data_IF_898210285979
#
_entry.id   IF_898210285979
#
_cell.length_a   1.000
_cell.length_b   1.000
_cell.length_c   1.000
_cell.angle_alpha   90.00
_cell.angle_beta   90.00
_cell.angle_gamma   90.00
#
_symmetry.space_group_name_H-M   'P 1'
#
loop_
_entity.id
_entity.type
_entity.pdbx_description
1 polymer ?
#
# COMPACT_ATOMS: atom_id res chain seq x y z
N UNK A 1 22.13 -19.63 4.84
CA UNK A 1 21.09 -19.05 3.60
C UNK A 1 21.45 -18.13 2.84
N UNK A 2 21.11 -18.63 1.85
CA UNK A 2 21.81 -18.09 0.25
C UNK A 2 20.78 -16.21 0.02
N UNK A 3 21.05 -15.21 0.50
CA UNK A 3 20.65 -14.23 0.36
C UNK A 3 19.95 -13.83 -1.10
N UNK A 4 18.95 -14.29 -1.24
CA UNK A 4 18.08 -13.79 -2.64
C UNK A 4 18.49 -12.76 -3.08
N UNK A 5 19.41 -12.48 -4.01
CA UNK A 5 19.81 -11.26 -5.00
C UNK A 5 18.64 -10.26 -4.80
N UNK A 6 18.52 -9.65 -4.40
CA UNK A 6 17.74 -8.21 -4.62
C UNK A 6 18.10 -6.93 -5.53
N UNK A 7 18.18 -7.51 -6.74
CA UNK A 7 19.27 -6.34 -8.09
C UNK A 7 18.42 -4.99 -7.99
N UNK A 8 16.98 -5.25 -7.95
CA UNK A 8 16.28 -3.73 -7.66
C UNK A 8 15.98 -2.79 -6.46
N UNK A 9 16.24 -3.09 -4.97
CA UNK A 9 16.48 -3.50 -3.74
C UNK A 9 15.05 -2.84 -3.46
N UNK A 10 13.93 -3.39 -4.15
CA UNK A 10 12.63 -3.25 -3.72
C UNK A 10 12.60 -3.21 -1.92
N UNK A 11 13.23 -3.60 -1.48
CA UNK A 11 12.70 -3.25 0.47
C UNK A 11 13.92 -2.13 0.53
N UNK A 12 14.83 -1.77 0.32
CA UNK A 12 15.43 -0.22 0.99
C UNK A 12 14.54 0.61 0.25
N UNK A 13 14.17 0.52 -0.79
CA UNK A 13 12.73 1.88 -1.52
C UNK A 13 11.49 1.63 -1.18
N UNK A 14 10.85 0.62 -0.70
CA UNK A 14 9.90 0.55 0.42
C UNK A 14 10.04 1.42 1.52
N UNK A 15 11.57 0.92 2.16
CA UNK A 15 12.10 1.52 3.94
C UNK A 15 11.84 3.18 3.25
N UNK A 16 12.93 3.69 2.56
CA UNK A 16 13.09 4.53 2.42
C UNK A 16 11.82 5.95 1.98
N UNK A 17 10.05 5.20 1.15
CA UNK A 17 9.63 5.74 0.84
C UNK A 17 8.67 6.15 1.98
N UNK A 18 8.48 4.99 2.94
CA UNK A 18 7.96 4.82 4.61
C UNK A 18 8.67 6.65 5.18
N UNK A 19 9.73 5.95 5.46
CA UNK A 19 10.43 7.51 5.83
C UNK A 19 9.63 8.37 5.35
N UNK A 20 10.56 8.71 4.25
CA UNK A 20 9.68 9.78 3.67
C UNK A 20 8.84 10.06 3.84
N UNK A 21 7.70 9.34 3.70
CA UNK A 21 5.96 9.75 3.64
C UNK A 21 5.77 10.05 5.80
N UNK A 22 6.38 9.43 6.09
CA UNK A 22 6.07 10.09 7.31
C UNK A 22 6.72 11.31 8.07
N UNK A 23 8.16 11.56 7.73
CA UNK A 23 8.81 13.26 7.38
C UNK A 23 7.71 13.95 6.62
N UNK A 24 6.88 13.79 5.55
CA UNK A 24 6.05 14.55 5.12
C UNK A 24 4.85 14.82 5.77
N UNK A 25 4.37 13.63 6.94
CA UNK A 25 2.95 13.71 7.37
C UNK A 25 2.18 12.92 6.55
N UNK A 26 2.58 12.40 5.23
CA UNK A 26 1.64 11.76 4.44
C UNK A 26 1.76 11.93 3.13
N UNK A 27 1.38 11.43 2.37
CA UNK A 27 1.58 11.30 0.55
C UNK A 27 0.91 12.41 0.12
N UNK A 28 2.36 13.56 -0.47
CA UNK A 28 1.97 14.64 -1.18
C UNK A 28 1.14 14.15 -2.18
N UNK A 29 0.24 15.82 -2.67
CA UNK A 29 -0.50 16.12 -3.55
C UNK A 29 -1.78 15.36 -3.38
N UNK A 30 -2.39 14.85 -1.69
CA UNK A 30 -3.17 13.87 -1.96
C UNK A 30 -3.76 14.68 -0.38
N UNK A 31 -5.06 14.82 -0.19
CA UNK A 31 -6.14 14.95 1.22
C UNK A 31 -5.28 14.10 1.88
N UNK A 32 -5.61 14.74 3.50
CA UNK A 32 -4.90 13.91 4.63
C UNK A 32 -5.44 12.49 4.59
N UNK A 33 -6.60 12.99 4.85
CA UNK A 33 -7.90 11.55 4.85
C UNK A 33 -7.89 10.42 3.83
N UNK A 34 -7.68 10.71 2.73
CA UNK A 34 -6.97 9.68 1.52
C UNK A 34 -5.22 9.19 1.77
N UNK A 35 -4.79 10.03 2.13
CA UNK A 35 -3.53 9.36 2.39
C UNK A 35 -3.41 8.30 3.55
N UNK A 36 -4.28 8.72 4.67
CA UNK A 36 -4.46 7.89 5.70
C UNK A 36 -4.95 6.53 5.59
N UNK A 37 -6.06 6.78 4.71
CA UNK A 37 -6.44 5.30 4.11
C UNK A 37 -5.73 4.73 2.83
N UNK A 38 -4.66 5.45 1.99
CA UNK A 38 -3.85 4.36 1.51
C UNK A 38 -3.00 3.90 2.28
N UNK A 39 -2.39 4.34 3.20
CA UNK A 39 -1.46 4.31 3.94
C UNK A 39 -1.97 2.85 4.88
N UNK A 40 -3.41 2.68 5.71
CA UNK A 40 -3.63 1.58 6.58
C UNK A 40 -3.81 0.72 4.94
N UNK A 41 -4.23 0.90 3.77
CA UNK A 41 -4.50 -0.22 2.95
C UNK A 41 -2.92 -0.92 2.87
N UNK A 42 -2.21 -0.23 2.41
CA UNK A 42 -0.59 -0.53 2.18
C UNK A 42 -0.02 -1.31 3.20
N UNK A 43 -0.10 -1.04 4.64
CA UNK A 43 0.38 -1.73 5.87
C UNK A 43 -0.48 -2.81 5.97
N UNK A 44 -1.60 -3.05 5.47
CA UNK A 44 -2.56 -4.23 5.91
C UNK A 44 -1.93 -5.11 5.19
N UNK A 45 -2.10 -4.98 3.59
CA UNK A 45 -1.45 -5.89 2.60
C UNK A 45 0.28 -6.43 3.08
N UNK A 46 0.98 -5.41 3.57
CA UNK A 46 2.33 -5.51 3.96
C UNK A 46 2.42 -7.05 5.08
N UNK A 47 0.91 -6.35 5.78
CA UNK A 47 1.20 -7.49 7.09
C UNK A 47 0.30 -8.39 6.68
N UNK A 48 -0.67 -8.60 5.22
CA UNK A 48 -0.96 -9.79 5.05
C UNK A 48 -2.40 -9.71 5.68
N UNK A 49 -3.03 -9.01 5.67
CA UNK A 49 -4.82 -8.82 6.52
C UNK A 49 -5.69 -8.38 5.40
N UNK A 50 -5.42 -7.39 4.89
CA UNK A 50 -6.15 -7.36 3.93
C UNK A 50 -6.14 -7.83 2.54
N UNK A 51 -6.40 -9.25 2.54
CA UNK A 51 -5.95 -10.04 1.28
C UNK A 51 -7.27 -10.35 0.35
N UNK A 52 -7.48 -10.35 -0.70
CA UNK A 52 -8.68 -10.70 -1.51
C UNK A 52 -9.06 -11.86 -1.30
N UNK A 53 -10.77 -12.48 -1.19
CA UNK A 53 -10.79 -14.41 -1.14
C UNK A 53 -10.21 -15.00 -2.19
N UNK A 54 -8.93 -15.88 -1.80
CA UNK A 54 -8.64 -16.54 -2.70
C UNK A 54 -6.75 -16.30 -2.57
N UNK A 55 -6.59 -15.10 -2.17
CA UNK A 55 -4.93 -14.83 -2.23
C UNK A 55 -4.14 -15.66 -1.00
N UNK A 56 -2.99 -16.41 -1.09
CA UNK A 56 -2.70 -16.57 -0.12
C UNK A 56 -2.31 -15.33 1.13
N UNK A 57 -2.73 -16.15 2.48
CA UNK A 57 -2.51 -15.26 3.56
C UNK A 57 -1.60 -14.40 3.66
N UNK A 58 -0.54 -14.19 3.20
CA UNK A 58 1.07 -13.96 3.27
C UNK A 58 1.10 -12.29 3.44
N UNK A 59 2.42 -11.72 3.98
CA UNK A 59 2.94 -10.36 3.46
C UNK A 59 3.39 -10.45 2.54
N UNK A 60 2.45 -8.92 1.48
CA UNK A 60 2.90 -8.61 -0.10
C UNK A 60 4.75 -8.40 0.15
N UNK A 61 4.69 -9.22 -0.49
CA UNK A 61 6.64 -8.36 -1.35
C UNK A 61 6.81 -6.94 -1.56
N UNK A 62 7.67 -6.41 -1.05
CA UNK A 62 8.32 -4.93 -1.39
C UNK A 62 7.82 -4.47 -2.78
N UNK A 63 8.41 -5.26 -3.74
CA UNK A 63 7.93 -5.06 -5.14
C UNK A 63 6.59 -5.05 -5.30
N UNK A 64 5.64 -5.54 -5.12
CA UNK A 64 4.03 -5.46 -5.30
C UNK A 64 3.62 -4.00 -4.56
N UNK A 65 4.29 -3.93 -2.82
CA UNK A 65 3.87 -2.88 -2.57
C UNK A 65 4.23 -1.25 -3.45
N UNK A 66 5.27 -1.60 -3.52
CA UNK A 66 6.19 -0.52 -4.59
C UNK A 66 5.00 -0.44 -5.77
N UNK A 67 4.38 -1.09 -6.76
CA UNK A 67 3.75 -1.01 -7.80
C UNK A 67 2.46 -0.62 -7.42
N UNK A 68 1.47 -1.03 -5.75
CA UNK A 68 0.06 -0.70 -5.26
C UNK A 68 0.28 1.39 -5.15
N UNK A 69 1.91 1.15 -4.63
CA UNK A 69 2.14 2.96 -4.24
C UNK A 69 1.70 3.89 -5.65
N UNK A 70 2.49 3.38 -6.81
CA UNK A 70 2.47 3.83 -8.00
C UNK A 70 0.83 4.24 -8.64
N UNK A 71 0.20 2.78 -8.47
CA UNK A 71 -1.03 2.97 -9.27
C UNK A 71 -2.25 3.88 -7.92
N UNK A 72 -1.31 4.15 -7.27
CA UNK A 72 -2.33 4.72 -5.89
C UNK A 72 -2.62 6.57 -5.99
N UNK A 73 -2.08 6.92 -7.39
CA UNK A 73 -2.26 8.30 -7.91
C UNK A 73 -3.51 9.13 -8.66
N UNK A 74 -4.23 7.32 -8.99
CA UNK A 74 -5.78 7.69 -9.88
C UNK A 74 -6.27 6.65 -10.18
N UNK A 75 -6.08 5.34 -9.76
CA UNK A 75 -7.31 4.56 -10.02
C UNK A 75 -7.34 3.88 -8.54
N UNK A 76 -7.05 3.95 -7.46
CA UNK A 76 -7.30 2.98 -6.11
C UNK A 76 -8.07 4.16 -5.22
N UNK A 77 -8.31 5.30 -5.69
CA UNK A 77 -9.67 6.53 -5.26
C UNK A 77 -10.82 5.51 -6.13
N UNK A 78 -11.01 5.24 -6.63
CA UNK A 78 -12.47 5.14 -7.66
C UNK A 78 -12.44 3.50 -6.57
N UNK A 79 -11.84 2.45 -6.56
CA UNK A 79 -11.87 1.35 -5.66
C UNK A 79 -12.12 1.28 -4.62
N UNK A 80 -11.09 2.32 -3.89
CA UNK A 80 -11.70 2.70 -2.39
C UNK A 80 -12.98 2.86 -1.76
N UNK A 81 -13.38 4.32 -2.71
CA UNK A 81 -15.06 4.80 -2.96
C UNK A 81 -16.02 3.81 -2.97
N UNK A 82 -15.49 2.90 -4.20
CA UNK A 82 -16.50 1.73 -4.58
C UNK A 82 -16.76 0.98 -3.27
N UNK A 83 -15.92 0.94 -2.84
CA UNK A 83 -15.73 -0.28 -1.49
C UNK A 83 -16.18 0.70 -0.11
N UNK A 84 -16.21 1.85 0.07
CA UNK A 84 -16.47 2.52 1.08
C UNK A 84 -18.13 2.68 1.12
N UNK A 85 -18.27 3.04 -0.53
CA UNK A 85 -19.64 2.86 -0.29
C UNK A 85 -20.64 1.74 -0.36
N UNK A 86 -20.15 0.90 -0.21
CA UNK A 86 -20.56 -0.73 -0.59
C UNK A 86 -21.27 -0.87 1.34
N UNK A 87 -20.34 -0.41 2.28
CA UNK A 87 -20.21 -0.69 3.34
C UNK A 87 -21.32 0.49 4.50
N UNK A 88 -21.36 1.43 3.85
CA UNK A 88 -22.48 2.46 4.25
C UNK A 88 -24.34 2.41 3.99
N UNK A 89 -24.49 1.42 3.41
CA UNK A 89 -25.44 0.84 2.60
C UNK A 89 -25.71 -0.29 3.72
N UNK A 90 -25.89 -0.27 5.25
CA UNK A 90 -26.55 -1.33 5.87
C UNK A 90 -26.99 -0.30 7.10
#
# INVERSE_FOLDING_TARGET
MEEKRDPYKHKERWIEWKAQIQANGGIPDISKANSDIILAYLTDMESGINLGKGCPKTRRKPSRLNDLKGLNKNSQLKLLNSRININDRR
#
